data_IF_409838905021
#
_entry.id   IF_409838905021
#
_cell.length_a   1.000
_cell.length_b   1.000
_cell.length_c   1.000
_cell.angle_alpha   90.00
_cell.angle_beta   90.00
_cell.angle_gamma   90.00
#
_symmetry.space_group_name_H-M   'P 1'
#
loop_
_entity.id
_entity.type
_entity.pdbx_description
1 polymer ?
#
# COMPACT_ATOMS: atom_id res chain seq x y z
N UNK A 1 33.65 -21.56 -15.70
CA UNK A 1 32.86 -20.73 -16.70
C UNK A 1 31.63 -20.47 -16.07
N UNK A 2 31.75 -18.82 -16.11
CA UNK A 2 30.52 -18.62 -14.94
C UNK A 2 29.53 -18.80 -15.85
N UNK A 3 28.04 -18.78 -15.48
CA UNK A 3 27.06 -19.77 -15.62
C UNK A 3 26.16 -18.24 -16.37
N UNK A 4 25.63 -18.52 -17.87
CA UNK A 4 25.39 -16.93 -18.46
C UNK A 4 23.95 -17.57 -18.42
N UNK A 5 23.50 -17.70 -17.27
CA UNK A 5 21.69 -17.67 -16.41
C UNK A 5 21.56 -16.46 -16.08
N UNK A 6 20.25 -15.69 -16.91
CA UNK A 6 20.01 -14.73 -16.35
C UNK A 6 19.56 -14.39 -14.70
N UNK A 7 18.92 -15.91 -14.46
CA UNK A 7 18.31 -16.02 -12.92
C UNK A 7 19.55 -16.28 -11.75
N UNK A 8 21.22 -15.78 -12.30
CA UNK A 8 21.94 -15.81 -11.79
C UNK A 8 22.70 -14.51 -10.99
N UNK A 9 22.15 -14.39 -9.78
CA UNK A 9 22.44 -12.98 -9.00
C UNK A 9 24.01 -12.87 -9.05
N UNK A 10 24.80 -13.92 -9.60
CA UNK A 10 26.24 -13.37 -9.73
C UNK A 10 26.64 -12.86 -11.45
N UNK A 11 25.48 -12.58 -12.12
CA UNK A 11 25.65 -12.09 -13.63
C UNK A 11 25.30 -10.24 -12.95
N UNK A 12 24.46 -9.88 -12.25
CA UNK A 12 24.64 -8.61 -11.68
C UNK A 12 25.17 -7.94 -10.30
N UNK A 13 25.70 -8.56 -9.62
CA UNK A 13 26.26 -8.50 -8.31
C UNK A 13 27.77 -8.97 -8.24
N UNK A 14 29.00 -8.98 -8.43
CA UNK A 14 29.98 -9.41 -8.22
C UNK A 14 30.70 -9.08 -6.90
N UNK A 15 30.88 -10.21 -6.00
CA UNK A 15 32.02 -10.20 -5.00
C UNK A 15 32.61 -9.23 -4.80
N UNK A 16 32.60 -8.63 -3.95
CA UNK A 16 33.16 -7.09 -3.87
C UNK A 16 32.81 -5.71 -3.77
N UNK A 17 31.33 -6.05 -4.68
CA UNK A 17 30.20 -4.67 -4.69
C UNK A 17 29.68 -4.14 -3.71
N UNK A 18 29.56 -3.22 -3.50
CA UNK A 18 28.56 -3.07 -1.94
C UNK A 18 27.14 -3.80 -1.87
N UNK A 19 27.05 -4.32 -0.91
CA UNK A 19 25.56 -5.35 -0.47
C UNK A 19 24.55 -4.60 -1.33
N UNK A 20 23.52 -4.95 -2.31
CA UNK A 20 22.42 -4.42 -2.50
C UNK A 20 21.62 -4.66 -1.79
N UNK A 21 21.26 -3.35 -1.97
CA UNK A 21 19.46 -3.80 -1.13
C UNK A 21 18.44 -4.48 -1.77
N UNK A 22 17.51 -5.08 -1.23
CA UNK A 22 16.33 -5.95 -1.31
C UNK A 22 15.60 -5.63 -2.83
N UNK A 23 15.39 -4.39 -2.56
CA UNK A 23 14.83 -3.12 -3.84
C UNK A 23 15.62 -3.21 -4.84
N UNK A 24 16.69 -3.19 -5.01
CA UNK A 24 17.85 -3.14 -6.03
C UNK A 24 18.31 -4.52 -7.01
N UNK A 25 17.96 -5.20 -6.23
CA UNK A 25 17.77 -7.05 -6.49
C UNK A 25 16.55 -7.47 -7.45
N UNK A 26 15.75 -6.83 -6.62
CA UNK A 26 14.09 -6.87 -7.70
C UNK A 26 13.96 -6.11 -8.70
N UNK A 27 14.36 -4.71 -8.78
CA UNK A 27 14.59 -3.90 -10.08
C UNK A 27 15.10 -4.45 -11.03
N UNK A 28 16.72 -5.30 -10.97
CA UNK A 28 17.40 -5.64 -11.67
C UNK A 28 16.75 -6.88 -12.52
N UNK A 29 16.16 -7.70 -11.52
CA UNK A 29 15.39 -8.91 -12.14
C UNK A 29 14.50 -8.27 -13.07
N UNK A 30 14.14 -7.60 -12.51
CA UNK A 30 12.53 -7.23 -13.48
C UNK A 30 12.97 -6.54 -14.69
N UNK A 31 13.91 -5.87 -14.56
CA UNK A 31 14.56 -4.97 -15.74
C UNK A 31 15.50 -5.98 -16.75
N UNK A 32 15.79 -7.38 -16.39
CA UNK A 32 16.36 -8.63 -17.02
C UNK A 32 15.42 -9.34 -17.46
N UNK A 33 13.85 -8.60 -17.44
CA UNK A 33 12.73 -9.92 -17.97
C UNK A 33 12.03 -10.68 -16.72
N UNK A 34 13.05 -11.06 -15.59
CA UNK A 34 13.22 -12.05 -14.75
C UNK A 34 11.85 -11.29 -13.58
N UNK A 35 10.42 -12.29 -13.91
CA UNK A 35 9.64 -11.91 -13.14
C UNK A 35 9.53 -13.42 -12.02
N UNK A 36 9.92 -13.97 -12.15
CA UNK A 36 10.16 -15.23 -11.53
C UNK A 36 10.86 -15.44 -9.72
N UNK A 37 10.98 -15.99 -9.06
CA UNK A 37 11.59 -15.72 -7.87
C UNK A 37 11.57 -14.56 -6.95
N UNK A 38 12.67 -14.12 -6.90
CA UNK A 38 12.71 -12.88 -5.92
C UNK A 38 12.05 -11.64 -7.28
N UNK A 39 12.50 -11.75 -8.43
CA UNK A 39 11.79 -10.88 -9.51
C UNK A 39 10.10 -10.53 -9.46
N UNK A 40 9.51 -11.84 -8.85
CA UNK A 40 7.80 -11.61 -8.96
C UNK A 40 7.40 -10.85 -7.76
N UNK A 41 8.48 -10.39 -6.76
CA UNK A 41 8.39 -9.35 -5.63
C UNK A 41 7.91 -8.14 -6.44
N UNK A 42 6.53 -7.34 -5.74
CA UNK A 42 7.03 -5.85 -5.98
C UNK A 42 8.03 -5.07 -5.54
N UNK A 43 8.98 -4.06 -6.45
CA UNK A 43 10.22 -3.30 -5.20
C UNK A 43 9.17 -2.89 -4.81
N UNK A 44 10.13 -2.18 -3.70
CA UNK A 44 9.87 -1.78 -2.20
C UNK A 44 9.14 -0.24 -2.99
N UNK A 45 7.85 0.52 -2.68
CA UNK A 45 7.83 1.76 -3.07
C UNK A 45 6.57 1.45 -3.98
N UNK A 46 5.98 0.12 -4.74
CA UNK A 46 4.84 0.46 -5.61
C UNK A 46 3.47 0.83 -5.07
N UNK A 47 3.53 0.93 -3.54
CA UNK A 47 1.92 0.95 -3.40
C UNK A 47 2.25 2.20 -2.54
N UNK A 48 2.43 3.06 -2.10
CA UNK A 48 2.75 4.49 -1.51
C UNK A 48 1.15 4.38 -0.46
N UNK A 49 1.56 4.73 1.36
CA UNK A 49 0.49 4.60 1.83
C UNK A 49 -0.27 5.65 1.48
N UNK A 50 -1.52 5.22 1.75
CA UNK A 50 -2.76 5.96 0.96
C UNK A 50 -2.99 7.05 2.25
N UNK A 51 -3.46 8.46 1.94
CA UNK A 51 -3.95 9.36 2.76
C UNK A 51 -5.12 9.57 3.07
N UNK A 52 -6.27 8.96 4.07
CA UNK A 52 -7.06 9.23 4.02
C UNK A 52 -8.00 9.66 5.72
N UNK A 53 -9.06 9.47 6.22
CA UNK A 53 -9.29 10.10 7.24
C UNK A 53 -8.93 9.23 8.28
N UNK A 54 -7.99 10.07 9.45
CA UNK A 54 -7.54 8.70 10.65
C UNK A 54 -8.56 8.41 11.81
N UNK A 55 -9.04 6.93 11.65
CA UNK A 55 -9.71 6.08 12.26
C UNK A 55 -9.23 5.89 14.18
N UNK A 56 -9.65 6.61 14.79
CA UNK A 56 -9.22 6.61 16.36
C UNK A 56 -9.36 5.33 17.03
N UNK A 57 -8.55 5.16 17.80
CA UNK A 57 -8.24 4.15 18.59
C UNK A 57 -9.34 3.57 19.66
N UNK A 58 -10.51 2.61 18.99
CA UNK A 58 -11.54 2.67 19.95
C UNK A 58 -12.82 3.20 19.45
N UNK A 59 -12.84 3.30 18.48
CA UNK A 59 -14.11 3.81 17.89
C UNK A 59 -14.53 2.91 17.30
N UNK A 60 -16.20 2.84 17.51
CA UNK A 60 -16.42 2.03 16.56
C UNK A 60 -17.34 1.74 15.36
N UNK A 61 -16.63 1.45 14.46
CA UNK A 61 -17.19 1.50 12.57
C UNK A 61 -18.47 1.52 12.50
N UNK A 62 -19.31 2.34 11.79
CA UNK A 62 -20.71 1.26 11.67
C UNK A 62 -20.44 0.77 10.42
N UNK A 63 -21.62 -0.18 9.99
CA UNK A 63 -21.66 -1.21 8.74
C UNK A 63 -21.49 0.04 7.85
N UNK A 64 -20.76 -1.32 6.67
CA UNK A 64 -19.99 -0.37 5.67
C UNK A 64 -18.87 0.47 5.31
N UNK A 65 -18.21 0.77 7.16
CA UNK A 65 -16.97 1.34 6.82
C UNK A 65 -15.82 0.10 7.41
N UNK A 66 -14.61 0.26 7.25
CA UNK A 66 -13.52 -0.44 7.83
C UNK A 66 -12.31 0.34 8.13
N UNK A 67 -11.28 -0.38 8.83
CA UNK A 67 -10.19 0.32 8.83
C UNK A 67 -9.16 -0.30 8.48
N UNK A 68 -8.66 0.56 7.42
CA UNK A 68 -7.62 -0.14 6.68
C UNK A 68 -5.68 0.24 7.22
N UNK A 69 -5.26 -0.39 7.70
CA UNK A 69 -3.82 -0.47 8.91
C UNK A 69 -2.87 -0.18 7.49
N UNK A 70 -2.21 0.51 7.48
CA UNK A 70 -0.77 0.78 6.67
C UNK A 70 0.50 0.74 7.46
N UNK A 71 1.59 0.11 7.04
CA UNK A 71 3.09 0.37 7.26
C UNK A 71 3.89 0.71 5.92
N UNK A 72 4.51 1.43 7.12
CA UNK A 72 5.61 2.37 6.19
C UNK A 72 6.60 1.38 5.28
N UNK A 73 7.49 0.86 4.51
CA UNK A 73 8.43 0.99 3.58
C UNK A 73 9.59 0.05 5.06
N UNK A 74 10.02 1.03 5.74
CA UNK A 74 10.46 0.27 6.99
C UNK A 74 9.85 0.24 8.16
N UNK A 75 8.29 -0.38 7.86
CA UNK A 75 7.65 -1.28 8.70
C UNK A 75 6.73 -0.59 9.92
N UNK A 76 6.98 0.89 9.73
CA UNK A 76 6.54 1.75 10.82
C UNK A 76 5.06 1.86 10.51
N UNK A 77 4.36 1.66 11.54
CA UNK A 77 3.10 1.46 11.90
C UNK A 77 2.29 2.73 11.31
N UNK A 78 1.10 3.34 10.74
CA UNK A 78 0.87 4.36 10.04
C UNK A 78 -0.45 3.97 10.64
N UNK A 79 -1.02 5.55 11.38
CA UNK A 79 -2.39 5.50 12.03
C UNK A 79 -3.53 5.02 10.95
N UNK A 80 -4.31 3.99 11.22
CA UNK A 80 -5.46 2.85 10.30
C UNK A 80 -6.52 4.38 9.59
N UNK A 81 -6.97 4.45 8.22
CA UNK A 81 -7.25 5.05 7.66
C UNK A 81 -8.86 4.40 7.05
N UNK A 82 -9.88 5.34 7.11
CA UNK A 82 -11.11 5.14 7.40
C UNK A 82 -11.50 4.55 5.40
N UNK A 83 -11.71 3.42 5.21
CA UNK A 83 -12.45 3.01 3.60
C UNK A 83 -13.59 2.38 3.72
N UNK A 84 -14.04 2.28 2.96
CA UNK A 84 -15.73 1.74 2.58
C UNK A 84 -15.02 0.22 2.57
N UNK A 85 -16.14 -0.58 2.79
CA UNK A 85 -16.05 -2.29 3.24
C UNK A 85 -16.18 -2.61 2.01
N UNK A 86 -15.69 -3.78 1.14
CA UNK A 86 -16.01 -4.45 -0.06
C UNK A 86 -17.08 -4.57 -0.38
N UNK A 87 -17.96 -4.60 0.58
CA UNK A 87 -19.76 -5.50 0.10
C UNK A 87 -20.13 -4.18 0.43
N UNK A 88 -20.04 -3.02 0.56
CA UNK A 88 -20.94 -1.59 0.65
C UNK A 88 -21.31 -1.17 -0.65
N UNK A 89 -22.24 -0.75 -0.88
CA UNK A 89 -22.46 0.36 -1.93
C UNK A 89 -23.18 1.63 -1.47
N UNK A 90 -22.30 2.48 -2.22
CA UNK A 90 -22.27 4.05 -2.06
C UNK A 90 -23.11 4.39 -2.30
N UNK A 91 -24.43 5.27 -1.68
CA UNK A 91 -25.60 5.81 -1.97
C UNK A 91 -25.09 7.38 -1.45
N UNK A 92 -25.82 8.08 -2.59
CA UNK A 92 -26.08 9.62 -2.50
C UNK A 92 -27.21 10.17 -1.16
N UNK A 93 -27.64 11.13 -1.04
CA UNK A 93 -28.27 11.91 0.04
C UNK A 93 -29.83 11.27 -0.71
N UNK A 94 -29.83 11.65 -1.91
CA UNK A 94 -31.28 10.86 -2.60
C UNK A 94 -31.33 9.35 -2.07
N UNK A 95 -30.60 8.60 -1.80
CA UNK A 95 -30.23 6.37 -1.53
C UNK A 95 -30.35 6.45 -3.17
N UNK A 96 -29.74 7.59 -4.25
CA UNK A 96 -29.08 6.75 -5.30
C UNK A 96 -27.60 5.96 -5.03
N UNK A 97 -27.61 5.05 -6.04
CA UNK A 97 -25.97 4.03 -5.82
C UNK A 97 -24.70 5.37 -6.69
N UNK A 98 -24.40 5.41 -5.69
CA UNK A 98 -23.01 6.19 -6.56
C UNK A 98 -21.40 5.31 -6.67
N UNK A 99 -20.88 5.66 -7.27
CA UNK A 99 -19.32 5.42 -7.87
C UNK A 99 -18.89 5.11 -6.67
N UNK A 100 -17.93 4.49 -5.86
CA UNK A 100 -17.10 4.20 -5.30
C UNK A 100 -16.05 4.77 -5.69
N UNK A 101 -15.37 5.31 -4.82
CA UNK A 101 -13.80 5.74 -4.66
C UNK A 101 -12.88 4.67 -5.16
N UNK A 102 -12.07 4.97 -5.98
CA UNK A 102 -11.30 3.95 -6.94
C UNK A 102 -10.06 3.08 -5.73
N UNK A 103 -9.59 4.06 -4.57
CA UNK A 103 -8.66 3.57 -3.59
C UNK A 103 -10.16 3.20 -2.33
N UNK A 104 -11.16 3.15 -2.49
CA UNK A 104 -12.19 2.99 -1.49
C UNK A 104 -12.34 3.72 -0.38
N UNK A 105 -11.17 4.60 -0.22
CA UNK A 105 -11.25 5.85 0.79
C UNK A 105 -12.42 6.74 1.26
N UNK A 106 -12.57 6.68 2.56
CA UNK A 106 -13.94 7.41 2.78
C UNK A 106 -13.65 9.31 2.73
N UNK A 107 -14.21 10.08 1.76
CA UNK A 107 -13.88 11.17 1.60
C UNK A 107 -14.67 11.97 3.00
N UNK A 108 -13.80 13.10 3.58
CA UNK A 108 -14.37 13.83 4.94
C UNK A 108 -15.83 14.33 4.77
N UNK A 109 -16.57 14.51 3.68
CA UNK A 109 -18.04 14.72 3.59
C UNK A 109 -18.99 13.49 3.96
N UNK A 110 -18.69 12.05 3.87
CA UNK A 110 -18.84 11.31 4.03
C UNK A 110 -18.56 10.44 5.37
N UNK A 111 -17.78 10.95 6.15
CA UNK A 111 -17.03 10.73 7.19
C UNK A 111 -18.27 10.38 8.52
N UNK A 112 -18.40 9.00 9.08
CA UNK A 112 -19.40 8.80 10.06
C UNK A 112 -19.88 9.44 11.13
N UNK A 113 -20.71 10.03 11.77
CA UNK A 113 -20.89 10.77 13.12
C UNK A 113 -20.65 10.55 13.98
N UNK A 114 -19.44 11.24 14.55
CA UNK A 114 -19.15 11.25 16.13
C UNK A 114 -17.75 11.38 15.85
N UNK A 115 -16.93 11.03 14.32
CA UNK A 115 -15.59 10.50 13.69
C UNK A 115 -14.62 11.80 14.02
N UNK A 116 -13.93 12.31 14.40
CA UNK A 116 -12.68 13.18 13.92
C UNK A 116 -12.20 13.45 12.39
N UNK A 117 -12.67 14.34 11.83
CA UNK A 117 -12.53 14.53 10.00
C UNK A 117 -11.02 15.03 10.25
N UNK A 118 -9.99 14.38 10.80
CA UNK A 118 -8.46 14.10 10.73
C UNK A 118 -7.65 13.72 9.90
N UNK A 119 -7.04 13.66 8.82
CA UNK A 119 -6.25 12.76 8.12
C UNK A 119 -5.08 12.52 8.43
N UNK A 120 -4.85 10.83 8.24
CA UNK A 120 -3.51 10.91 8.98
C UNK A 120 -2.34 11.78 8.36
N UNK A 121 -1.08 11.82 8.74
CA UNK A 121 0.24 12.19 8.23
C UNK A 121 0.96 10.80 7.90
N UNK A 122 1.40 11.06 6.80
CA UNK A 122 2.66 10.32 6.56
C UNK A 122 4.20 10.47 6.95
N UNK A 123 4.71 9.63 7.67
CA UNK A 123 5.81 10.33 8.06
C UNK A 123 6.75 10.28 7.01
N UNK A 124 7.99 11.13 7.39
CA UNK A 124 9.11 11.17 6.49
C UNK A 124 9.76 9.94 6.02
N UNK A 125 10.35 10.05 5.18
CA UNK A 125 11.25 8.94 4.89
C UNK A 125 12.77 9.20 5.07
#
# INVERSE_FOLDING_TARGET
>A
MPSNDPDDLASYFQPGDPEPTGAQVIEALQQAGVRTGLGAFNPPGTSPPLVGLAVPEGYELPRGYVRHHQVTDEGVPIEPILMFSPDFTLHDAQGRPIAMPADRVVPPELAPPGMPRRQIQIPPR
#
